data_IF_235029566595
#
_entry.id   IF_235029566595
#
_cell.length_a   1.000
_cell.length_b   1.000
_cell.length_c   1.000
_cell.angle_alpha   90.00
_cell.angle_beta   90.00
_cell.angle_gamma   90.00
#
_symmetry.space_group_name_H-M   'P 1'
#
loop_
_entity.id
_entity.type
_entity.pdbx_description
1 polymer ?
#
# COMPACT_ATOMS: atom_id res chain seq x y z
N UNK A 1 -8.03 14.34 1.86
CA UNK A 1 -6.69 15.06 1.99
C UNK A 1 -6.17 13.21 2.11
N UNK A 2 -5.06 13.32 1.45
CA UNK A 2 -3.94 11.63 1.63
C UNK A 2 -2.95 12.05 2.82
N UNK A 3 -2.81 11.02 4.02
CA UNK A 3 -2.34 11.42 5.18
C UNK A 3 -0.88 11.40 5.35
N UNK A 4 -0.43 10.60 4.28
CA UNK A 4 1.05 10.30 4.24
C UNK A 4 1.35 10.37 3.54
N UNK A 5 1.07 10.77 2.01
CA UNK A 5 1.99 10.72 1.22
C UNK A 5 2.24 12.53 0.49
N UNK A 6 3.31 12.27 -0.26
CA UNK A 6 3.34 14.01 -0.89
C UNK A 6 2.87 13.35 -2.47
N UNK A 7 1.96 13.85 -2.88
CA UNK A 7 1.34 13.39 -4.57
C UNK A 7 1.75 15.06 -5.33
N UNK A 8 1.71 15.97 -4.43
CA UNK A 8 2.44 17.45 -5.33
C UNK A 8 3.17 17.31 -6.00
N UNK A 9 4.61 16.08 -5.79
CA UNK A 9 5.59 16.39 -6.50
C UNK A 9 5.68 15.73 -7.74
N UNK A 10 5.47 16.30 -8.88
CA UNK A 10 4.82 16.19 -10.09
C UNK A 10 6.69 14.99 -10.86
N UNK A 11 7.73 15.39 -10.07
CA UNK A 11 8.85 14.35 -10.20
C UNK A 11 8.87 12.80 -9.43
N UNK A 12 8.04 12.89 -8.85
CA UNK A 12 7.80 11.74 -7.80
C UNK A 12 6.26 11.42 -7.90
N UNK A 13 5.38 10.96 -9.08
CA UNK A 13 3.89 10.71 -8.64
C UNK A 13 3.86 9.78 -7.79
N UNK A 14 2.69 9.67 -7.08
CA UNK A 14 2.03 8.23 -6.60
C UNK A 14 1.68 7.28 -7.97
N UNK A 15 2.16 6.04 -7.94
CA UNK A 15 1.88 5.15 -9.20
C UNK A 15 0.66 4.03 -8.05
N UNK A 16 0.09 3.86 -8.83
CA UNK A 16 -0.55 2.25 -8.69
C UNK A 16 -1.12 1.32 -9.97
N UNK A 17 -0.68 0.00 -9.63
CA UNK A 17 -0.86 -0.79 -10.34
C UNK A 17 -1.57 -2.05 -9.98
N UNK A 18 -2.24 -2.56 -11.25
CA UNK A 18 -2.85 -4.25 -11.25
C UNK A 18 -2.65 -4.70 -12.24
N UNK A 19 -2.70 -6.04 -11.49
CA UNK A 19 -2.35 -6.84 -12.55
C UNK A 19 -3.19 -8.32 -12.55
N UNK A 20 -3.54 -9.01 -13.51
CA UNK A 20 -3.82 -10.40 -13.36
C UNK A 20 -2.58 -11.33 -13.98
N UNK A 21 -2.23 -12.26 -13.18
CA UNK A 21 -0.91 -13.14 -13.71
C UNK A 21 -1.27 -14.30 -13.25
N UNK A 22 -1.25 -15.24 -13.34
CA UNK A 22 -1.19 -17.05 -12.91
C UNK A 22 -2.37 -17.28 -12.11
N UNK A 23 -3.19 -16.57 -12.57
CA UNK A 23 -4.46 -16.46 -11.30
C UNK A 23 -4.21 -15.93 -9.86
N UNK A 24 -3.77 -14.96 -10.05
CA UNK A 24 -3.60 -14.10 -8.71
C UNK A 24 -3.64 -12.16 -9.64
N UNK A 25 -4.19 -11.91 -8.32
CA UNK A 25 -4.41 -10.50 -8.39
C UNK A 25 -3.08 -9.94 -7.88
N UNK A 26 -2.61 -8.75 -8.24
CA UNK A 26 -1.46 -8.62 -7.87
C UNK A 26 -1.74 -6.82 -7.99
N UNK A 27 -1.67 -6.10 -6.78
CA UNK A 27 -2.02 -4.98 -6.63
C UNK A 27 -0.81 -4.71 -5.76
N UNK A 28 -0.42 -3.07 -6.28
CA UNK A 28 0.77 -2.11 -5.91
C UNK A 28 0.25 -0.82 -6.03
N UNK A 29 0.82 0.01 -4.50
CA UNK A 29 0.73 1.40 -4.41
C UNK A 29 1.83 2.13 -3.94
N UNK A 30 2.25 2.79 -4.72
CA UNK A 30 3.51 3.36 -4.57
C UNK A 30 3.62 5.28 -4.01
N UNK A 31 4.14 5.78 -3.10
CA UNK A 31 3.69 7.69 -3.09
C UNK A 31 5.64 8.08 -2.07
N UNK A 32 5.57 8.86 -2.66
CA UNK A 32 6.57 9.92 -1.97
C UNK A 32 5.68 9.73 -0.69
N UNK A 33 7.09 9.83 0.27
CA UNK A 33 6.79 9.97 1.27
C UNK A 33 6.62 11.68 2.04
N UNK A 34 5.81 12.28 2.93
CA UNK A 34 5.59 13.65 3.35
C UNK A 34 6.66 13.24 4.12
N UNK A 35 7.55 14.73 4.25
CA UNK A 35 8.73 14.82 5.02
C UNK A 35 8.42 15.22 6.48
N UNK A 36 7.01 16.03 6.64
CA UNK A 36 6.30 15.92 7.86
C UNK A 36 5.44 15.61 7.89
N UNK A 37 5.11 14.87 8.88
CA UNK A 37 3.92 13.78 9.00
C UNK A 37 2.31 14.44 10.07
N UNK A 38 1.67 15.04 9.46
CA UNK A 38 0.27 15.99 10.07
C UNK A 38 -0.62 15.07 11.09
N UNK A 39 0.09 13.71 10.99
CA UNK A 39 -0.99 12.73 11.90
C UNK A 39 -0.36 11.59 12.67
N UNK A 40 -0.27 11.14 13.35
CA UNK A 40 0.17 10.23 14.45
C UNK A 40 0.58 9.06 13.42
N UNK A 41 1.64 8.42 13.14
CA UNK A 41 2.02 7.05 12.85
C UNK A 41 1.22 6.10 13.24
N UNK A 42 0.37 5.44 13.27
CA UNK A 42 -0.56 4.79 14.64
C UNK A 42 -0.65 3.42 13.97
N UNK A 43 -0.28 2.86 12.27
CA UNK A 43 -0.30 1.93 11.60
C UNK A 43 -1.57 1.22 11.88
N UNK A 44 -3.11 1.77 12.41
CA UNK A 44 -4.21 1.36 12.52
C UNK A 44 -4.91 1.41 11.21
N UNK A 45 -4.34 1.69 9.70
CA UNK A 45 -5.19 1.52 8.20
C UNK A 45 -4.70 0.04 8.10
N UNK A 46 -2.79 0.02 8.48
CA UNK A 46 -2.69 -1.22 7.92
C UNK A 46 -3.09 -2.20 9.02
N UNK A 47 -3.25 -2.35 9.95
CA UNK A 47 -4.05 -3.21 11.01
C UNK A 47 -5.56 -3.64 10.63
N UNK A 48 -6.14 -2.41 10.00
CA UNK A 48 -7.60 -2.61 9.41
C UNK A 48 -7.89 -3.54 7.77
N UNK A 49 -6.78 -2.98 7.42
CA UNK A 49 -6.19 -3.53 6.16
C UNK A 49 -6.10 -5.47 5.97
N UNK A 50 -5.01 -5.61 7.14
CA UNK A 50 -4.83 -6.86 7.31
C UNK A 50 -6.12 -7.85 7.67
N UNK A 51 -6.59 -7.10 9.06
CA UNK A 51 -8.13 -7.61 9.22
C UNK A 51 -9.05 -8.04 8.43
N UNK A 52 -9.59 -6.98 7.37
CA UNK A 52 -10.52 -7.59 6.13
C UNK A 52 -9.44 -8.44 5.70
N UNK A 53 -8.72 -8.31 4.80
CA UNK A 53 -7.75 -9.26 4.38
C UNK A 53 -7.77 -11.07 4.41
N UNK A 54 -7.50 -10.83 5.72
CA UNK A 54 -7.82 -12.01 6.73
C UNK A 54 -9.51 -12.88 6.44
N UNK A 55 -10.28 -12.04 6.97
CA UNK A 55 -11.68 -12.20 6.97
C UNK A 55 -12.48 -12.84 5.35
N UNK A 56 -11.84 -12.11 4.54
CA UNK A 56 -12.20 -12.33 2.91
C UNK A 56 -11.52 -13.32 2.13
N UNK A 57 -9.96 -13.28 2.43
CA UNK A 57 -9.74 -14.26 1.49
C UNK A 57 -8.50 -15.10 2.59
N UNK A 58 -8.55 -15.24 3.89
CA UNK A 58 -7.99 -16.62 4.86
C UNK A 58 -6.44 -16.14 4.36
N UNK A 59 -5.83 -17.41 4.13
CA UNK A 59 -4.67 -17.78 3.53
C UNK A 59 -4.67 -17.49 2.02
N UNK A 60 -5.46 -16.71 1.64
CA UNK A 60 -4.75 -16.72 0.07
C UNK A 60 -4.83 -15.26 -0.45
N UNK A 61 -3.85 -14.76 0.45
CA UNK A 61 -2.93 -13.31 0.44
C UNK A 61 -1.83 -13.31 0.89
N UNK A 62 -1.05 -12.50 0.39
CA UNK A 62 0.00 -11.76 0.85
C UNK A 62 0.49 -10.60 0.62
N UNK A 63 0.57 -9.60 1.63
CA UNK A 63 1.19 -8.36 1.76
C UNK A 63 2.76 -8.08 2.27
N UNK A 64 3.01 -7.07 1.40
CA UNK A 64 4.52 -6.74 1.36
C UNK A 64 4.58 -5.30 1.24
N UNK A 65 4.81 -4.82 2.33
CA UNK A 65 5.78 -3.19 3.00
C UNK A 65 7.05 -3.36 2.34
N UNK A 66 7.48 -2.16 1.80
CA UNK A 66 8.71 -1.81 1.49
C UNK A 66 8.56 0.09 2.09
N UNK A 67 8.65 0.18 2.81
CA UNK A 67 8.91 1.57 3.80
C UNK A 67 10.36 2.24 3.53
N UNK A 68 10.83 2.87 2.74
CA UNK A 68 11.74 3.48 2.43
C UNK A 68 12.27 4.60 2.73
N UNK A 69 13.16 5.26 2.84
CA UNK A 69 13.72 6.87 3.15
C UNK A 69 12.64 7.38 2.76
N UNK A 70 12.57 7.50 1.04
CA UNK A 70 11.66 8.86 0.41
C UNK A 70 10.25 8.21 0.37
N UNK A 71 9.82 7.16 0.02
CA UNK A 71 8.72 6.15 -0.78
C UNK A 71 8.52 5.10 0.11
N UNK A 72 7.04 5.39 0.18
CA UNK A 72 6.21 4.11 0.57
C UNK A 72 5.32 3.14 -0.24
N UNK A 73 5.87 1.68 0.01
CA UNK A 73 5.51 1.32 -1.48
C UNK A 73 4.41 -0.27 -0.56
N UNK A 74 3.22 -0.71 -1.00
CA UNK A 74 2.61 -1.54 -1.11
C UNK A 74 2.39 -2.51 -1.97
N UNK A 75 2.47 -3.83 -2.05
CA UNK A 75 2.09 -4.83 -3.02
C UNK A 75 1.31 -5.75 -2.14
N UNK A 76 -0.05 -5.70 -2.50
CA UNK A 76 -0.97 -6.96 -2.60
C UNK A 76 -1.16 -7.75 -3.56
N UNK A 77 -0.60 -9.26 -3.05
CA UNK A 77 -1.15 -10.37 -3.88
C UNK A 77 -2.06 -11.00 -3.39
N UNK A 78 -3.26 -11.62 -4.11
CA UNK A 78 -4.47 -12.79 -3.93
C UNK A 78 -4.63 -13.57 -4.99
N UNK A 79 -4.19 -14.52 -4.40
CA UNK A 79 -4.69 -16.23 -4.93
C UNK A 79 -6.46 -15.81 -5.51
N UNK A 80 -7.24 -16.49 -6.57
CA UNK A 80 -8.21 -15.68 -7.19
C UNK A 80 -9.09 -17.59 -7.23
#
# INVERSE_FOLDING_TARGET
>A
MLKHGDLGDKKHPARISLELAENRLIFEASNKKRQVSLYPSGGLGLKNIEKRLQNHYQDRYSMLIRDENEHFTITLTISL
#
